data_IF_502903424223
#
_entry.id   IF_502903424223
#
_cell.length_a   1.000
_cell.length_b   1.000
_cell.length_c   1.000
_cell.angle_alpha   90.00
_cell.angle_beta   90.00
_cell.angle_gamma   90.00
#
_symmetry.space_group_name_H-M   'P 1'
#
loop_
_entity.id
_entity.type
_entity.pdbx_description
1 polymer ?
2 non-polymer ?
3 non-polymer ?
4 water ?
#
# COMPACT_ATOMS: atom_id res chain seq x y z
N UNK A 2 -8.46 -23.16 -20.28
CA UNK A 2 -9.27 -23.78 -19.16
C UNK A 2 -10.38 -22.83 -18.69
N UNK A 3 -10.08 -21.92 -17.74
CA UNK A 3 -11.13 -21.23 -17.00
C UNK A 3 -11.57 -19.97 -17.75
N UNK A 4 -12.89 -19.79 -17.93
CA UNK A 4 -13.35 -18.63 -18.68
C UNK A 4 -13.15 -17.39 -17.82
N UNK A 5 -13.08 -16.23 -18.47
CA UNK A 5 -12.88 -14.98 -17.75
C UNK A 5 -14.17 -14.60 -17.03
N UNK A 6 -15.30 -15.03 -17.59
CA UNK A 6 -16.56 -14.87 -16.90
C UNK A 6 -16.51 -15.57 -15.53
N UNK A 7 -15.97 -16.78 -15.48
CA UNK A 7 -15.83 -17.47 -14.20
C UNK A 7 -14.83 -16.78 -13.26
N UNK A 8 -13.68 -16.36 -13.75
CA UNK A 8 -12.70 -15.65 -12.93
C UNK A 8 -13.35 -14.43 -12.28
N UNK A 9 -14.14 -13.69 -13.09
CA UNK A 9 -14.77 -12.46 -12.64
C UNK A 9 -15.78 -12.78 -11.56
N UNK A 10 -16.49 -13.90 -11.75
CA UNK A 10 -17.50 -14.30 -10.79
C UNK A 10 -16.86 -14.77 -9.48
N UNK A 11 -15.83 -15.61 -9.56
CA UNK A 11 -15.13 -16.04 -8.35
C UNK A 11 -14.65 -14.83 -7.54
N UNK A 12 -14.02 -13.86 -8.20
CA UNK A 12 -13.40 -12.78 -7.46
C UNK A 12 -14.47 -11.83 -6.89
N UNK A 13 -15.51 -11.52 -7.68
CA UNK A 13 -16.61 -10.76 -7.12
C UNK A 13 -17.11 -11.46 -5.86
N UNK A 14 -17.18 -12.80 -5.89
CA UNK A 14 -17.78 -13.52 -4.78
C UNK A 14 -16.94 -13.37 -3.51
N UNK A 15 -15.62 -13.13 -3.67
CA UNK A 15 -14.77 -13.02 -2.48
C UNK A 15 -15.19 -11.75 -1.73
N UNK A 16 -15.48 -10.68 -2.47
CA UNK A 16 -15.86 -9.44 -1.84
C UNK A 16 -17.28 -9.53 -1.29
N UNK A 17 -18.18 -10.18 -2.05
CA UNK A 17 -19.55 -10.44 -1.64
C UNK A 17 -19.57 -11.17 -0.30
N UNK A 18 -18.77 -12.25 -0.17
CA UNK A 18 -18.73 -13.06 1.04
C UNK A 18 -18.23 -12.28 2.26
N UNK A 19 -17.40 -11.24 2.07
CA UNK A 19 -16.90 -10.45 3.17
C UNK A 19 -17.91 -9.32 3.46
N UNK A 20 -18.97 -9.27 2.66
CA UNK A 20 -20.01 -8.27 2.87
C UNK A 20 -19.41 -6.86 2.82
N UNK A 21 -18.48 -6.64 1.88
CA UNK A 21 -17.94 -5.32 1.65
C UNK A 21 -18.14 -4.95 0.17
N UNK A 22 -17.67 -3.74 -0.19
CA UNK A 22 -17.62 -3.30 -1.56
C UNK A 22 -16.15 -3.03 -1.87
N UNK A 23 -15.65 -3.61 -2.95
CA UNK A 23 -14.27 -3.38 -3.29
C UNK A 23 -13.91 -3.82 -4.69
N UNK A 24 -12.68 -3.47 -5.07
CA UNK A 24 -12.13 -3.83 -6.36
C UNK A 24 -10.70 -4.30 -6.10
N UNK A 25 -10.19 -5.14 -6.98
CA UNK A 25 -8.76 -5.40 -6.99
C UNK A 25 -8.28 -5.21 -8.41
N UNK A 26 -7.21 -4.43 -8.60
CA UNK A 26 -6.64 -4.14 -9.91
C UNK A 26 -5.34 -4.93 -10.06
N UNK A 27 -5.20 -5.65 -11.17
CA UNK A 27 -4.02 -6.39 -11.57
C UNK A 27 -3.41 -5.76 -12.83
N UNK A 28 -2.09 -5.69 -12.85
CA UNK A 28 -1.39 -5.20 -14.01
C UNK A 28 -0.44 -6.27 -14.54
N UNK A 29 -0.63 -6.70 -15.79
CA UNK A 29 0.29 -7.60 -16.46
C UNK A 29 0.92 -6.84 -17.61
N UNK A 30 2.19 -6.51 -17.45
CA UNK A 30 2.87 -5.70 -18.46
C UNK A 30 2.29 -4.30 -18.44
N UNK A 31 1.66 -3.87 -19.54
CA UNK A 31 1.04 -2.56 -19.62
C UNK A 31 -0.48 -2.62 -19.35
N UNK A 32 -1.07 -3.82 -19.22
CA UNK A 32 -2.51 -4.03 -19.30
C UNK A 32 -3.15 -4.09 -17.91
N UNK A 33 -4.17 -3.25 -17.65
CA UNK A 33 -4.80 -3.26 -16.33
C UNK A 33 -6.05 -4.13 -16.36
N UNK A 34 -6.27 -4.91 -15.29
CA UNK A 34 -7.50 -5.68 -15.16
C UNK A 34 -8.16 -5.34 -13.83
N UNK A 35 -9.46 -5.08 -13.89
CA UNK A 35 -10.25 -4.70 -12.72
C UNK A 35 -11.20 -5.84 -12.36
N UNK A 36 -11.10 -6.31 -11.12
CA UNK A 36 -12.00 -7.35 -10.66
C UNK A 36 -12.67 -6.89 -9.36
N UNK A 37 -13.65 -7.67 -8.87
CA UNK A 37 -14.25 -7.32 -7.60
C UNK A 37 -15.76 -7.16 -7.76
N UNK A 38 -16.41 -6.60 -6.72
CA UNK A 38 -17.85 -6.42 -6.75
C UNK A 38 -18.24 -4.95 -6.81
N UNK A 39 -17.27 -4.05 -7.07
CA UNK A 39 -17.58 -2.62 -7.16
C UNK A 39 -16.61 -1.94 -8.11
N UNK A 40 -16.73 -2.30 -9.40
CA UNK A 40 -15.68 -2.01 -10.35
C UNK A 40 -15.41 -0.51 -10.42
N UNK A 41 -16.46 0.32 -10.21
CA UNK A 41 -16.34 1.76 -10.37
C UNK A 41 -15.43 2.40 -9.31
N UNK A 42 -15.08 1.67 -8.24
CA UNK A 42 -14.13 2.22 -7.30
C UNK A 42 -12.77 2.47 -7.93
N UNK A 43 -12.50 1.95 -9.16
CA UNK A 43 -11.16 1.88 -9.72
C UNK A 43 -10.60 3.27 -10.01
N UNK A 44 -11.46 4.24 -10.31
CA UNK A 44 -10.95 5.56 -10.67
C UNK A 44 -11.51 6.60 -9.69
N UNK A 45 -11.95 6.15 -8.51
CA UNK A 45 -12.32 7.02 -7.39
C UNK A 45 -11.11 7.26 -6.47
N UNK A 46 -11.03 8.47 -5.89
CA UNK A 46 -9.93 8.86 -5.02
C UNK A 46 -10.27 8.54 -3.57
N UNK A 47 -9.32 7.94 -2.82
CA UNK A 47 -9.42 7.63 -1.39
C UNK A 47 -8.10 8.01 -0.69
N UNK A 48 -8.15 8.26 0.61
CA UNK A 48 -6.90 8.56 1.28
C UNK A 48 -6.00 7.33 1.17
N UNK A 49 -4.66 7.50 1.03
CA UNK A 49 -3.79 6.35 0.87
C UNK A 49 -3.63 5.60 2.20
N UNK A 50 -3.92 6.31 3.32
CA UNK A 50 -3.68 5.82 4.67
C UNK A 50 -2.25 5.25 4.71
N UNK A 51 -2.05 4.08 5.33
CA UNK A 51 -0.71 3.57 5.58
C UNK A 51 0.06 3.21 4.30
N UNK A 52 -0.63 3.11 3.14
CA UNK A 52 0.09 2.80 1.91
C UNK A 52 1.10 3.90 1.61
N UNK A 53 0.87 5.10 2.18
CA UNK A 53 1.78 6.22 1.99
C UNK A 53 3.15 5.93 2.64
N UNK A 54 3.20 4.98 3.58
CA UNK A 54 4.43 4.63 4.27
C UNK A 54 5.52 4.31 3.24
N UNK A 55 5.14 3.68 2.12
CA UNK A 55 6.07 3.33 1.06
C UNK A 55 6.78 4.57 0.54
N UNK A 56 6.03 5.64 0.23
CA UNK A 56 6.64 6.82 -0.37
C UNK A 56 7.36 7.59 0.75
N UNK A 57 6.72 7.66 1.93
CA UNK A 57 7.29 8.31 3.10
C UNK A 57 8.70 7.77 3.35
N UNK A 58 8.86 6.43 3.40
CA UNK A 58 10.17 5.79 3.54
C UNK A 58 11.16 6.14 2.41
N UNK A 59 10.70 6.11 1.14
CA UNK A 59 11.47 6.48 -0.06
C UNK A 59 12.07 7.89 0.08
N UNK A 60 11.21 8.87 0.36
CA UNK A 60 11.57 10.25 0.57
C UNK A 60 12.55 10.37 1.75
N UNK A 61 12.23 9.71 2.87
CA UNK A 61 13.07 9.81 4.06
C UNK A 61 14.48 9.28 3.80
N UNK A 62 14.59 8.09 3.20
CA UNK A 62 15.89 7.50 2.96
C UNK A 62 16.70 8.33 1.96
N UNK A 63 16.03 8.82 0.91
CA UNK A 63 16.65 9.52 -0.20
C UNK A 63 17.21 10.84 0.33
N UNK A 64 16.49 11.48 1.23
CA UNK A 64 16.85 12.79 1.73
C UNK A 64 17.64 12.70 3.04
N UNK A 65 18.10 11.49 3.39
CA UNK A 65 18.97 11.28 4.54
C UNK A 65 18.29 11.67 5.85
N UNK A 66 16.97 11.48 5.95
CA UNK A 66 16.32 11.76 7.21
C UNK A 66 16.39 10.54 8.11
N UNK A 67 16.87 9.40 7.57
CA UNK A 67 16.92 8.17 8.36
C UNK A 67 17.80 7.19 7.61
N UNK A 68 18.18 6.09 8.26
CA UNK A 68 18.85 5.02 7.54
C UNK A 68 18.04 3.77 7.85
N UNK A 69 18.35 2.64 7.17
CA UNK A 69 17.53 1.46 7.30
C UNK A 69 17.84 0.75 8.62
N UNK A 70 18.88 1.16 9.36
CA UNK A 70 19.11 0.47 10.61
C UNK A 70 18.89 1.35 11.85
N UNK A 71 18.65 2.65 11.66
CA UNK A 71 18.35 3.55 12.78
C UNK A 71 17.14 3.00 13.56
N UNK A 72 17.21 3.05 14.90
CA UNK A 72 16.13 2.63 15.77
C UNK A 72 15.31 3.86 16.16
N UNK A 73 14.02 3.86 15.81
CA UNK A 73 13.12 4.91 16.24
C UNK A 73 12.62 4.50 17.63
N UNK A 74 13.03 5.24 18.66
CA UNK A 74 12.69 4.93 20.03
C UNK A 74 11.22 5.24 20.30
N UNK A 75 10.52 4.34 20.98
CA UNK A 75 9.23 4.64 21.55
C UNK A 75 9.46 5.68 22.66
N UNK A 76 8.64 6.74 22.67
CA UNK A 76 8.76 7.86 23.58
C UNK A 76 8.09 7.55 24.93
N UNK A 77 7.51 6.34 25.04
CA UNK A 77 6.96 5.87 26.30
C UNK A 77 5.49 6.26 26.48
N UNK A 78 4.87 6.87 25.47
CA UNK A 78 3.47 7.25 25.60
C UNK A 78 2.58 6.12 25.10
N UNK A 79 1.37 6.04 25.63
CA UNK A 79 0.48 4.96 25.27
C UNK A 79 0.14 5.08 23.78
N UNK A 80 0.13 3.97 23.07
CA UNK A 80 -0.22 4.01 21.66
C UNK A 80 -1.49 3.19 21.48
N UNK A 81 -2.20 3.45 20.37
CA UNK A 81 -3.44 2.77 19.99
C UNK A 81 -3.27 1.26 20.03
N UNK A 82 -2.05 0.74 19.79
CA UNK A 82 -1.79 -0.69 19.78
C UNK A 82 -0.49 -0.98 20.52
N UNK A 83 -0.48 -1.97 21.44
CA UNK A 83 0.70 -2.27 22.25
C UNK A 83 1.92 -2.72 21.44
N UNK A 84 1.64 -3.26 20.25
CA UNK A 84 2.71 -3.68 19.36
C UNK A 84 3.50 -2.46 18.89
N UNK A 85 2.92 -1.24 18.98
CA UNK A 85 3.60 -0.01 18.61
C UNK A 85 4.46 0.50 19.79
N UNK A 86 4.27 -0.07 20.99
CA UNK A 86 4.96 0.47 22.17
C UNK A 86 6.39 -0.07 22.27
N UNK A 87 7.18 0.16 21.23
CA UNK A 87 8.53 -0.38 21.22
C UNK A 87 9.34 0.37 20.17
N UNK A 88 10.65 0.22 20.28
CA UNK A 88 11.66 0.78 19.43
C UNK A 88 11.71 -0.05 18.15
N UNK A 89 11.84 0.63 16.99
CA UNK A 89 11.86 -0.10 15.74
C UNK A 89 12.52 0.68 14.60
N UNK A 90 12.93 -0.07 13.58
CA UNK A 90 13.48 0.41 12.34
C UNK A 90 12.29 0.77 11.43
N UNK A 91 12.57 1.50 10.34
CA UNK A 91 11.56 1.85 9.33
C UNK A 91 10.93 0.56 8.82
N UNK A 92 11.75 -0.45 8.63
CA UNK A 92 11.31 -1.73 8.08
C UNK A 92 10.34 -2.44 9.03
N UNK A 93 10.64 -2.39 10.33
CA UNK A 93 9.72 -3.00 11.29
C UNK A 93 8.45 -2.15 11.36
N UNK A 94 8.63 -0.82 11.38
CA UNK A 94 7.47 0.07 11.36
C UNK A 94 6.63 -0.21 10.12
N UNK A 95 7.25 -0.54 8.98
CA UNK A 95 6.54 -0.85 7.75
C UNK A 95 5.67 -2.08 7.94
N UNK A 96 6.21 -3.14 8.56
CA UNK A 96 5.44 -4.38 8.73
C UNK A 96 4.35 -4.18 9.77
N UNK A 97 4.61 -3.38 10.82
CA UNK A 97 3.62 -3.19 11.86
C UNK A 97 2.65 -2.04 11.53
N UNK A 98 2.86 -1.35 10.39
CA UNK A 98 2.14 -0.09 10.11
C UNK A 98 2.17 0.86 11.31
N UNK A 99 3.35 1.05 11.89
CA UNK A 99 3.49 1.88 13.08
C UNK A 99 3.47 3.36 12.72
N UNK A 100 2.25 3.93 12.73
CA UNK A 100 1.98 5.31 12.32
C UNK A 100 2.92 6.29 13.03
N UNK A 101 3.16 6.18 14.36
CA UNK A 101 4.05 7.14 15.04
C UNK A 101 5.44 7.20 14.45
N UNK A 102 5.95 6.09 13.91
CA UNK A 102 7.26 6.17 13.28
C UNK A 102 7.20 6.96 11.96
N UNK A 103 6.14 6.74 11.18
CA UNK A 103 6.00 7.39 9.89
C UNK A 103 5.68 8.88 10.08
N UNK A 104 5.00 9.18 11.18
CA UNK A 104 4.76 10.55 11.58
C UNK A 104 6.08 11.22 11.95
N UNK A 105 6.94 10.51 12.72
CA UNK A 105 8.22 11.11 13.08
C UNK A 105 9.06 11.33 11.81
N UNK A 106 9.03 10.34 10.90
CA UNK A 106 9.77 10.51 9.66
C UNK A 106 9.19 11.66 8.84
N UNK A 107 7.85 11.85 8.81
CA UNK A 107 7.30 12.97 8.04
C UNK A 107 7.81 14.30 8.61
N UNK A 108 7.80 14.41 9.93
CA UNK A 108 8.25 15.62 10.61
C UNK A 108 9.70 15.91 10.29
N UNK A 109 10.53 14.88 10.17
CA UNK A 109 11.94 15.17 9.91
C UNK A 109 12.04 15.70 8.48
N UNK A 110 11.26 15.11 7.57
CA UNK A 110 11.27 15.59 6.20
C UNK A 110 10.81 17.06 6.18
N UNK A 111 9.74 17.37 6.90
CA UNK A 111 9.14 18.70 6.89
C UNK A 111 8.23 18.96 5.69
N UNK A 112 7.21 19.82 5.90
CA UNK A 112 6.11 20.12 4.98
C UNK A 112 6.65 20.51 3.62
N UNK A 113 7.60 21.46 3.63
CA UNK A 113 8.15 21.99 2.40
C UNK A 113 8.74 20.87 1.53
N UNK A 114 9.66 20.07 2.08
CA UNK A 114 10.36 19.09 1.25
C UNK A 114 9.40 17.94 0.90
N UNK A 115 8.42 17.69 1.79
CA UNK A 115 7.45 16.64 1.55
C UNK A 115 6.60 17.01 0.32
N UNK A 116 6.00 18.22 0.31
CA UNK A 116 5.20 18.77 -0.78
C UNK A 116 5.97 18.69 -2.10
N UNK A 117 7.28 19.03 -2.10
CA UNK A 117 8.02 18.99 -3.34
C UNK A 117 8.25 17.56 -3.78
N UNK A 118 8.39 16.65 -2.81
CA UNK A 118 8.80 15.31 -3.19
C UNK A 118 7.56 14.61 -3.71
N UNK A 119 6.43 14.94 -3.09
CA UNK A 119 5.19 14.32 -3.47
C UNK A 119 4.77 14.82 -4.86
N UNK A 120 4.80 16.15 -5.12
CA UNK A 120 4.66 16.73 -6.46
C UNK A 120 5.65 16.11 -7.45
N UNK A 121 6.92 15.97 -7.08
CA UNK A 121 7.94 15.41 -7.97
C UNK A 121 7.58 13.99 -8.40
N UNK A 122 6.96 13.23 -7.50
CA UNK A 122 6.70 11.84 -7.79
C UNK A 122 5.32 11.75 -8.43
N UNK A 123 4.49 12.78 -8.27
CA UNK A 123 3.21 12.75 -8.93
C UNK A 123 2.35 11.65 -8.29
N UNK A 124 2.27 11.68 -6.95
CA UNK A 124 1.57 10.62 -6.24
C UNK A 124 0.15 11.12 -6.00
N UNK A 125 -0.83 10.37 -6.53
CA UNK A 125 -2.25 10.68 -6.32
C UNK A 125 -2.61 12.09 -6.78
N UNK A 126 -3.34 12.84 -5.94
CA UNK A 126 -3.69 14.21 -6.32
C UNK A 126 -2.54 15.16 -5.93
N UNK A 127 -1.46 14.58 -5.39
CA UNK A 127 -0.24 15.30 -5.05
C UNK A 127 -0.47 16.46 -4.06
N UNK A 128 -1.55 16.49 -3.29
CA UNK A 128 -1.78 17.64 -2.40
C UNK A 128 -1.67 17.22 -0.93
N UNK A 129 -0.77 17.87 -0.15
CA UNK A 129 -0.55 17.42 1.22
C UNK A 129 -1.03 18.45 2.24
N UNK A 130 -1.48 19.63 1.77
CA UNK A 130 -2.02 20.65 2.66
C UNK A 130 -0.96 21.26 3.59
N UNK A 131 -1.36 21.54 4.83
CA UNK A 131 -0.55 22.32 5.77
C UNK A 131 -0.09 21.51 6.98
N UNK A 132 -0.58 20.28 7.15
CA UNK A 132 -0.26 19.44 8.29
C UNK A 132 0.62 18.25 7.88
N UNK A 133 1.95 18.36 8.09
CA UNK A 133 2.92 17.38 7.62
C UNK A 133 2.71 15.97 8.19
N UNK A 134 2.01 15.83 9.32
CA UNK A 134 2.02 14.57 10.06
C UNK A 134 0.71 13.78 9.94
N UNK A 135 -0.20 14.21 9.06
CA UNK A 135 -1.44 13.43 8.98
C UNK A 135 -2.15 13.51 7.63
N UNK A 136 -1.49 14.08 6.61
CA UNK A 136 -2.15 14.37 5.35
C UNK A 136 -2.54 13.08 4.62
N UNK A 137 -1.89 11.97 4.96
CA UNK A 137 -2.10 10.70 4.27
C UNK A 137 -3.15 9.88 5.04
N UNK A 138 -3.59 10.36 6.20
CA UNK A 138 -4.53 9.63 7.04
C UNK A 138 -5.94 10.20 6.92
N UNK A 139 -6.06 11.54 6.82
CA UNK A 139 -7.35 12.22 6.84
C UNK A 139 -7.49 13.12 5.63
N UNK A 140 -6.61 12.99 4.63
CA UNK A 140 -6.61 13.96 3.55
C UNK A 140 -5.78 15.19 3.92
N UNK A 141 -5.57 16.15 3.00
CA UNK A 141 -6.23 16.12 1.69
C UNK A 141 -5.59 15.26 0.59
N UNK A 142 -4.51 14.51 0.91
CA UNK A 142 -3.92 13.64 -0.10
C UNK A 142 -4.89 12.49 -0.38
N UNK A 143 -5.11 12.23 -1.69
CA UNK A 143 -5.97 11.16 -2.15
C UNK A 143 -5.34 10.49 -3.36
N UNK A 144 -5.77 9.26 -3.61
CA UNK A 144 -5.21 8.44 -4.69
C UNK A 144 -6.24 7.38 -5.06
N UNK A 145 -6.26 7.04 -6.36
CA UNK A 145 -7.19 6.05 -6.89
C UNK A 145 -6.52 4.68 -6.92
N UNK A 146 -7.32 3.61 -6.85
CA UNK A 146 -6.82 2.25 -7.03
C UNK A 146 -5.97 2.08 -8.28
N UNK A 147 -6.33 2.74 -9.39
CA UNK A 147 -5.50 2.68 -10.59
C UNK A 147 -4.12 3.32 -10.32
N UNK A 148 -4.11 4.46 -9.63
CA UNK A 148 -2.85 5.15 -9.37
C UNK A 148 -1.95 4.30 -8.47
N UNK A 149 -2.55 3.55 -7.52
CA UNK A 149 -1.81 2.76 -6.55
C UNK A 149 -1.14 1.58 -7.23
N UNK A 150 -1.86 0.91 -8.14
CA UNK A 150 -1.26 -0.23 -8.81
C UNK A 150 -0.11 0.25 -9.72
N UNK A 151 -0.22 1.45 -10.29
CA UNK A 151 0.79 2.04 -11.16
C UNK A 151 2.01 2.47 -10.35
N UNK A 152 1.77 3.00 -9.14
CA UNK A 152 2.86 3.27 -8.20
C UNK A 152 3.58 1.97 -7.85
N UNK A 153 2.84 0.91 -7.56
CA UNK A 153 3.45 -0.35 -7.19
C UNK A 153 4.27 -0.87 -8.35
N UNK A 154 3.71 -0.80 -9.57
CA UNK A 154 4.38 -1.24 -10.78
C UNK A 154 5.68 -0.47 -10.95
N UNK A 155 5.63 0.85 -10.75
CA UNK A 155 6.80 1.73 -10.77
C UNK A 155 7.87 1.28 -9.79
N UNK A 156 7.49 1.07 -8.50
CA UNK A 156 8.42 0.64 -7.46
C UNK A 156 8.97 -0.75 -7.78
N UNK A 157 8.10 -1.68 -8.19
CA UNK A 157 8.53 -3.03 -8.49
C UNK A 157 9.64 -3.04 -9.55
N UNK A 158 9.64 -2.00 -10.40
CA UNK A 158 10.55 -1.98 -11.55
C UNK A 158 11.59 -0.86 -11.41
N UNK A 159 11.70 -0.24 -10.23
CA UNK A 159 12.72 0.78 -9.98
C UNK A 159 12.58 1.97 -10.92
N UNK A 160 11.36 2.32 -11.27
CA UNK A 160 11.12 3.43 -12.19
C UNK A 160 10.78 4.73 -11.45
N UNK A 161 10.57 4.68 -10.13
CA UNK A 161 10.38 5.96 -9.46
C UNK A 161 11.66 6.79 -9.50
N UNK A 162 11.57 8.14 -9.38
CA UNK A 162 12.74 9.00 -9.44
C UNK A 162 13.44 9.15 -8.08
N UNK A 163 13.98 8.03 -7.60
CA UNK A 163 14.89 7.93 -6.48
C UNK A 163 16.00 7.01 -6.94
N UNK A 164 17.13 7.00 -6.22
CA UNK A 164 18.21 6.07 -6.51
C UNK A 164 17.68 4.65 -6.47
N UNK A 165 18.32 3.78 -7.25
CA UNK A 165 18.09 2.35 -7.24
C UNK A 165 18.18 1.78 -5.81
N UNK A 166 19.15 2.25 -5.01
CA UNK A 166 19.42 1.59 -3.73
C UNK A 166 18.31 1.97 -2.74
N UNK A 167 17.84 3.23 -2.79
CA UNK A 167 16.71 3.66 -2.00
C UNK A 167 15.51 2.74 -2.26
N UNK A 168 15.26 2.47 -3.55
CA UNK A 168 14.11 1.69 -4.00
C UNK A 168 14.28 0.27 -3.51
N UNK A 169 15.52 -0.25 -3.65
CA UNK A 169 15.78 -1.61 -3.21
C UNK A 169 15.60 -1.68 -1.69
N UNK A 170 16.04 -0.65 -0.97
CA UNK A 170 15.97 -0.69 0.48
C UNK A 170 14.49 -0.75 0.89
N UNK A 171 13.64 0.08 0.24
CA UNK A 171 12.24 0.11 0.64
C UNK A 171 11.56 -1.21 0.27
N UNK A 172 11.88 -1.75 -0.90
CA UNK A 172 11.27 -2.98 -1.33
C UNK A 172 11.56 -4.12 -0.37
N UNK A 173 12.76 -4.17 0.23
CA UNK A 173 13.06 -5.29 1.12
C UNK A 173 12.18 -5.20 2.38
N UNK A 174 11.67 -3.99 2.68
CA UNK A 174 10.81 -3.78 3.82
C UNK A 174 9.42 -4.38 3.57
N UNK A 175 9.09 -4.71 2.31
CA UNK A 175 7.69 -4.95 1.94
C UNK A 175 7.41 -6.43 1.72
N UNK A 176 8.40 -7.30 1.91
CA UNK A 176 8.21 -8.73 1.70
C UNK A 176 7.34 -9.31 2.81
N UNK A 177 6.15 -9.82 2.45
CA UNK A 177 5.19 -10.27 3.46
C UNK A 177 4.89 -11.76 3.33
N UNK A 178 5.30 -12.43 2.24
CA UNK A 178 4.85 -13.82 2.08
C UNK A 178 5.55 -14.51 0.90
N UNK A 179 5.88 -15.80 1.08
CA UNK A 179 6.36 -16.67 0.02
C UNK A 179 5.39 -17.83 -0.20
N UNK A 180 5.06 -18.09 -1.47
CA UNK A 180 4.09 -19.10 -1.83
C UNK A 180 4.58 -19.76 -3.12
N UNK A 181 4.99 -21.04 -3.01
CA UNK A 181 5.47 -21.83 -4.15
C UNK A 181 6.32 -20.98 -5.09
N UNK A 182 7.49 -20.51 -4.60
CA UNK A 182 8.48 -19.83 -5.44
C UNK A 182 8.15 -18.37 -5.76
N UNK A 183 6.89 -17.96 -5.50
CA UNK A 183 6.43 -16.60 -5.67
C UNK A 183 6.67 -15.82 -4.37
N UNK A 184 7.26 -14.63 -4.50
CA UNK A 184 7.38 -13.71 -3.37
C UNK A 184 6.31 -12.63 -3.47
N UNK A 185 5.53 -12.45 -2.40
CA UNK A 185 4.58 -11.36 -2.38
C UNK A 185 5.12 -10.18 -1.56
N UNK A 186 5.13 -9.00 -2.17
CA UNK A 186 5.49 -7.75 -1.54
C UNK A 186 4.26 -6.85 -1.49
N UNK A 187 3.89 -6.38 -0.29
CA UNK A 187 2.69 -5.57 -0.20
C UNK A 187 2.71 -4.65 1.01
N UNK A 188 2.00 -3.53 0.89
CA UNK A 188 1.68 -2.67 2.01
C UNK A 188 0.17 -2.62 2.20
N UNK A 189 -0.27 -2.91 3.43
CA UNK A 189 -1.66 -2.73 3.81
C UNK A 189 -1.93 -1.31 4.26
N UNK A 190 -3.22 -0.98 4.24
CA UNK A 190 -3.74 0.34 4.58
C UNK A 190 -5.14 0.18 5.17
N UNK A 191 -5.47 1.03 6.14
CA UNK A 191 -6.78 1.05 6.76
C UNK A 191 -7.02 2.45 7.31
N UNK A 192 -7.71 3.29 6.54
CA UNK A 192 -8.01 4.64 6.95
C UNK A 192 -9.19 4.67 7.91
N UNK A 193 -8.89 4.69 9.21
CA UNK A 193 -9.88 4.64 10.29
C UNK A 193 -10.51 6.01 10.56
N UNK A 194 -9.85 7.10 10.16
CA UNK A 194 -10.34 8.43 10.50
C UNK A 194 -10.97 9.16 9.32
N UNK A 195 -11.53 8.38 8.38
CA UNK A 195 -12.31 8.87 7.26
C UNK A 195 -13.65 8.13 7.29
N UNK A 196 -14.72 8.80 6.81
CA UNK A 196 -16.00 8.11 6.65
C UNK A 196 -16.41 8.09 5.17
N UNK A 197 -16.69 6.92 4.56
CA UNK A 197 -16.46 5.60 5.18
C UNK A 197 -14.98 5.17 5.25
N UNK A 198 -14.69 4.03 5.92
CA UNK A 198 -13.32 3.58 6.13
C UNK A 198 -12.79 2.79 4.93
N UNK A 199 -11.55 3.10 4.51
CA UNK A 199 -10.99 2.49 3.31
C UNK A 199 -9.92 1.45 3.71
N UNK A 200 -9.91 0.32 3.01
CA UNK A 200 -8.93 -0.74 3.23
C UNK A 200 -8.12 -0.90 1.96
N UNK A 201 -6.79 -1.06 2.09
CA UNK A 201 -5.89 -1.19 0.97
C UNK A 201 -5.01 -2.42 1.19
N UNK A 202 -4.61 -3.06 0.09
CA UNK A 202 -3.42 -3.89 0.05
C UNK A 202 -2.80 -3.71 -1.34
N UNK A 203 -1.66 -3.02 -1.37
CA UNK A 203 -1.02 -2.67 -2.61
C UNK A 203 0.35 -3.33 -2.63
N UNK A 204 0.71 -3.92 -3.77
CA UNK A 204 1.95 -4.66 -3.85
C UNK A 204 2.22 -5.25 -5.23
N UNK A 205 3.02 -6.31 -5.23
CA UNK A 205 3.26 -7.06 -6.44
C UNK A 205 3.69 -8.45 -6.04
N UNK A 206 3.50 -9.37 -7.00
CA UNK A 206 4.01 -10.71 -6.90
C UNK A 206 5.24 -10.77 -7.78
N UNK A 207 6.32 -11.28 -7.22
CA UNK A 207 7.50 -11.63 -8.00
C UNK A 207 7.48 -13.14 -8.20
N UNK A 208 7.24 -13.55 -9.45
CA UNK A 208 7.18 -14.95 -9.79
C UNK A 208 8.61 -15.52 -9.84
N UNK A 209 8.72 -16.85 -9.75
CA UNK A 209 9.97 -17.62 -9.76
C UNK A 209 10.91 -17.17 -10.88
N UNK A 210 10.33 -16.92 -12.06
CA UNK A 210 11.01 -16.58 -13.31
C UNK A 210 11.28 -15.07 -13.45
N UNK A 211 11.04 -14.29 -12.40
CA UNK A 211 11.38 -12.87 -12.40
C UNK A 211 10.27 -11.89 -12.78
N UNK A 212 9.19 -12.35 -13.47
CA UNK A 212 8.09 -11.43 -13.83
C UNK A 212 7.45 -10.91 -12.55
N UNK A 213 7.08 -9.63 -12.59
CA UNK A 213 6.50 -8.94 -11.45
C UNK A 213 5.09 -8.52 -11.82
N UNK A 214 4.11 -8.89 -10.99
CA UNK A 214 2.71 -8.60 -11.29
C UNK A 214 2.15 -7.76 -10.16
N UNK A 215 2.04 -6.43 -10.40
CA UNK A 215 1.43 -5.49 -9.46
C UNK A 215 -0.08 -5.66 -9.27
N UNK A 216 -0.54 -5.34 -8.05
CA UNK A 216 -1.94 -5.42 -7.70
C UNK A 216 -2.23 -4.31 -6.69
N UNK A 217 -3.51 -3.94 -6.60
CA UNK A 217 -3.97 -3.05 -5.56
C UNK A 217 -5.41 -3.41 -5.25
N UNK A 218 -5.61 -3.87 -4.02
CA UNK A 218 -6.92 -4.07 -3.48
C UNK A 218 -7.38 -2.79 -2.78
N UNK A 219 -8.66 -2.48 -2.98
CA UNK A 219 -9.27 -1.33 -2.35
C UNK A 219 -10.67 -1.74 -1.94
N UNK A 220 -11.02 -1.57 -0.67
CA UNK A 220 -12.37 -1.92 -0.26
C UNK A 220 -12.85 -1.04 0.91
N UNK A 221 -14.13 -1.18 1.27
CA UNK A 221 -14.69 -0.48 2.41
C UNK A 221 -14.51 -1.37 3.63
N UNK A 222 -13.79 -0.88 4.67
CA UNK A 222 -13.75 -1.55 5.98
C UNK A 222 -14.95 -1.06 6.81
N UNK A 223 -15.58 -2.00 7.54
CA UNK A 223 -16.76 -1.76 8.36
C UNK A 223 -16.46 -2.23 9.77
N UNK A 224 -17.06 -1.55 10.76
CA UNK A 224 -16.90 -1.92 12.17
C UNK A 224 -17.11 -3.43 12.34
N UNK A 225 -16.13 -4.06 13.02
CA UNK A 225 -16.13 -5.48 13.32
C UNK A 225 -15.76 -6.34 12.12
N UNK A 226 -14.89 -5.79 11.26
CA UNK A 226 -14.29 -6.52 10.16
C UNK A 226 -12.85 -6.82 10.55
N UNK A 227 -12.36 -8.02 10.25
CA UNK A 227 -10.97 -8.34 10.54
C UNK A 227 -10.04 -7.80 9.43
N UNK A 228 -8.87 -7.27 9.83
CA UNK A 228 -7.88 -6.68 8.93
C UNK A 228 -7.32 -7.68 7.91
N UNK A 229 -7.39 -8.96 8.28
CA UNK A 229 -6.78 -10.01 7.47
C UNK A 229 -7.69 -10.39 6.29
N UNK A 230 -8.92 -9.85 6.26
CA UNK A 230 -9.77 -10.02 5.10
C UNK A 230 -9.12 -9.37 3.88
N UNK A 231 -8.26 -8.36 4.08
CA UNK A 231 -7.64 -7.71 2.95
C UNK A 231 -6.70 -8.68 2.26
N UNK A 232 -5.96 -9.43 3.09
CA UNK A 232 -5.02 -10.45 2.65
C UNK A 232 -5.75 -11.62 2.03
N UNK A 233 -6.81 -12.09 2.69
CA UNK A 233 -7.48 -13.32 2.28
C UNK A 233 -8.09 -13.13 0.90
N UNK A 234 -8.74 -11.98 0.66
CA UNK A 234 -9.32 -11.72 -0.64
C UNK A 234 -8.24 -11.62 -1.71
N UNK A 235 -7.09 -11.04 -1.34
CA UNK A 235 -6.03 -10.82 -2.29
C UNK A 235 -5.40 -12.14 -2.71
N UNK A 236 -5.17 -13.02 -1.72
CA UNK A 236 -4.50 -14.28 -2.00
C UNK A 236 -5.43 -15.17 -2.81
N UNK A 237 -6.71 -15.20 -2.44
CA UNK A 237 -7.73 -15.95 -3.16
C UNK A 237 -7.81 -15.47 -4.61
N UNK A 238 -7.77 -14.15 -4.83
CA UNK A 238 -7.86 -13.56 -6.16
C UNK A 238 -6.65 -13.92 -7.01
N UNK A 239 -5.47 -13.69 -6.44
CA UNK A 239 -4.24 -13.93 -7.17
C UNK A 239 -4.15 -15.42 -7.47
N UNK A 240 -4.65 -16.26 -6.54
CA UNK A 240 -4.60 -17.69 -6.78
C UNK A 240 -5.63 -18.07 -7.86
N UNK A 241 -6.84 -17.50 -7.76
CA UNK A 241 -7.85 -17.79 -8.75
C UNK A 241 -7.30 -17.49 -10.15
N UNK A 242 -6.49 -16.44 -10.28
CA UNK A 242 -6.01 -16.05 -11.60
C UNK A 242 -4.73 -16.80 -11.98
N UNK A 243 -4.28 -17.74 -11.13
CA UNK A 243 -3.01 -18.45 -11.30
C UNK A 243 -1.74 -17.55 -11.27
N UNK A 244 -1.77 -16.42 -10.56
CA UNK A 244 -0.61 -15.55 -10.43
C UNK A 244 0.32 -16.16 -9.39
N UNK A 245 -0.28 -16.73 -8.33
CA UNK A 245 0.47 -17.47 -7.34
C UNK A 245 -0.13 -18.87 -7.29
X LIG B 1 -2.70 2.62 8.20
X LIG B 1 -3.27 -0.90 11.16
X LIG B 1 -3.17 2.40 9.62
X LIG B 1 -2.55 1.16 10.23
X LIG B 1 -3.17 -0.94 9.63
X LIG B 1 -3.48 2.53 7.28
X LIG B 1 -3.33 3.68 10.46
X LIG B 1 -3.99 3.38 11.71
X LIG B 1 -4.18 4.68 9.74
X LIG B 1 -2.75 0.17 9.16
X LIG B 1 -3.33 -1.87 8.71
X LIG B 1 -3.05 -1.48 7.56
X LIG B 1 -3.70 -3.04 8.97
X LIG B 1 -4.69 -1.79 12.01
X LIG B 1 -4.02 -3.28 12.87
X LIG B 1 -2.54 -3.20 13.03
X LIG B 1 -1.87 -4.51 12.82
X LIG B 1 -0.81 -4.57 12.09
X LIG B 1 0.08 -5.59 12.15
X LIG B 1 -3.21 0.59 11.47
X LIG C 1 -6.07 6.94 11.14
X LIG C 1 -6.68 8.25 11.23
X LIG C 1 -6.04 6.51 9.76
X LIG C 1 -4.76 7.01 11.71
X LIG C 1 -6.83 5.98 11.89
X LIG D 1 -1.03 6.56 18.28
X LIG D 1 -0.83 6.69 16.85
X LIG D 1 -2.33 7.09 18.63
X LIG D 1 -0.01 7.31 18.98
X LIG D 1 -0.98 5.19 18.66
X LIG E 1 9.64 23.09 6.79
X LIG E 1 8.86 23.26 7.99
X LIG E 1 8.75 22.99 5.68
X LIG E 1 10.44 21.90 6.91
X LIG E 1 10.52 24.21 6.60
X LIG F 1 -0.03 7.10 -13.00
X LIG F 1 -0.02 8.53 -13.29
X LIG F 1 -1.40 6.65 -12.83
X LIG F 1 0.63 6.38 -14.08
X LIG F 1 0.70 6.84 -11.78
#
# INVERSE_FOLDING_TARGET
>A
MHISSQQHEKAIKSYFDEAQTQGVIIIKEGKNLSTYGNALARANKEYVPASTFDMLNALIGLENHKATTNEIFKWDGKKRTYPMWEKDMTLGEAMALSAVPVYQELARRTGLELMQKEVKRVNFGNTNIGTQVDNFWLVGPLKITPVQEVNFADDLAHNRLPFKLETQEEVKKMLLIKEVNGSKIYAKSGWGMGVTPQVGWLTGWVEQANGKKIPFSLNLEMKEGMSGSIRNEITYKSLENLGII
>B hetero
1 ID1 C7 C2 C6 C5 C3 O7 C61 O62 C62 N4 C31 O31 O32 S21 C22 C23 N24 C25 N26 C1
>C hetero
1 SO4 S O1 O2 O3 O4
>D hetero
1 SO4 S O1 O2 O3 O4
>E hetero
1 SO4 S O1 O2 O3 O4
>F hetero
1 SO4 S O1 O2 O3 O4
#
